data_IF_546283475997
#
_entry.id   IF_546283475997
#
_cell.length_a   1.000
_cell.length_b   1.000
_cell.length_c   1.000
_cell.angle_alpha   90.00
_cell.angle_beta   90.00
_cell.angle_gamma   90.00
#
_symmetry.space_group_name_H-M   'P 1'
#
loop_
_entity.id
_entity.type
_entity.pdbx_description
1 polymer ?
#
# COMPACT_ATOMS: atom_id res chain seq x y z
N UNK A 1 8.59 20.48 -1.62
CA UNK A 1 9.53 19.90 -0.43
C UNK A 1 9.44 18.52 -0.41
N UNK A 2 9.96 17.65 0.41
CA UNK A 2 9.21 16.29 0.57
C UNK A 2 8.52 16.01 1.64
N UNK A 3 7.40 15.39 1.72
CA UNK A 3 6.52 14.59 2.29
C UNK A 3 7.40 13.34 2.81
N UNK A 4 7.03 12.92 4.41
CA UNK A 4 7.28 11.73 4.90
C UNK A 4 5.82 11.18 5.40
N UNK A 5 5.43 9.85 4.50
CA UNK A 5 3.92 9.81 4.59
C UNK A 5 4.73 8.59 5.33
N UNK A 6 3.32 7.51 6.03
CA UNK A 6 3.48 5.96 6.64
C UNK A 6 2.44 5.22 5.39
N UNK A 7 2.79 4.18 5.65
CA UNK A 7 1.82 2.80 5.56
C UNK A 7 2.05 1.92 6.58
N UNK A 8 1.14 1.18 6.63
CA UNK A 8 1.24 -0.12 7.43
C UNK A 8 0.82 -1.57 7.04
N UNK A 9 1.12 -2.91 7.52
CA UNK A 9 1.19 -4.17 6.96
C UNK A 9 0.87 -4.50 8.41
N UNK A 10 0.00 -5.87 8.57
CA UNK A 10 -0.23 -6.20 9.39
C UNK A 10 1.07 -7.34 9.49
N UNK A 11 1.59 -8.01 10.36
CA UNK A 11 3.10 -8.72 10.83
C UNK A 11 2.59 -10.03 9.48
N UNK A 12 1.38 -10.58 10.23
CA UNK A 12 0.80 -11.48 9.25
C UNK A 12 1.61 -11.52 7.71
N UNK A 13 1.04 -10.42 6.80
CA UNK A 13 1.76 -10.24 5.10
C UNK A 13 3.34 -10.24 5.17
N UNK A 14 3.60 -10.58 6.18
CA UNK A 14 5.42 -10.10 5.66
C UNK A 14 6.12 -8.62 5.94
N UNK A 15 7.29 -8.97 6.04
CA UNK A 15 7.73 -7.42 6.05
C UNK A 15 8.57 -7.39 4.00
N UNK A 16 7.76 -6.17 3.84
CA UNK A 16 8.01 -5.73 2.61
C UNK A 16 9.05 -4.84 2.04
N UNK A 17 10.23 -5.53 1.22
CA UNK A 17 11.07 -4.30 1.15
C UNK A 17 10.95 -3.39 -0.37
N UNK A 18 9.61 -3.68 -1.49
CA UNK A 18 9.18 -2.98 -1.79
C UNK A 18 7.38 -2.56 -1.90
N UNK A 19 6.72 -2.01 -1.43
CA UNK A 19 5.38 -1.48 -1.38
C UNK A 19 4.97 -1.21 -2.81
N UNK A 20 4.06 -1.98 -3.25
CA UNK A 20 3.36 -2.31 -4.83
C UNK A 20 1.81 -1.98 -4.84
N UNK A 21 1.74 -0.76 -6.01
CA UNK A 21 0.12 -0.54 -6.22
C UNK A 21 -0.56 -1.78 -6.40
N UNK A 22 -1.72 -1.84 -5.53
CA UNK A 22 -2.48 -2.68 -5.69
C UNK A 22 -4.07 -2.67 -5.43
N UNK A 23 -5.11 -3.15 -6.29
CA UNK A 23 -6.55 -3.12 -5.55
C UNK A 23 -6.24 -3.37 -4.44
N UNK A 24 -6.74 -2.55 -3.17
CA UNK A 24 -7.23 -2.47 -1.77
C UNK A 24 -7.97 -3.65 -1.95
N UNK A 25 -7.58 -4.48 -0.69
CA UNK A 25 -8.13 -5.94 -0.07
C UNK A 25 -9.57 -5.73 0.30
N UNK A 26 -9.78 -4.71 0.80
CA UNK A 26 -11.29 -3.88 1.25
C UNK A 26 -11.30 -2.74 0.39
N UNK A 27 -12.25 -2.01 0.41
CA UNK A 27 -12.83 -1.24 -0.02
C UNK A 27 -13.83 -0.54 0.78
N UNK A 28 -14.71 0.59 1.46
CA UNK A 28 -16.05 1.40 1.55
C UNK A 28 -16.77 1.53 0.45
N UNK A 29 -18.07 1.63 0.67
CA UNK A 29 -19.13 1.69 -0.21
C UNK A 29 -19.32 2.79 -0.68
N UNK A 30 -18.94 2.18 -2.32
CA UNK A 30 -19.19 3.21 -3.47
C UNK A 30 -17.35 4.03 -3.70
N UNK A 31 -16.73 3.41 -2.94
CA UNK A 31 -15.07 3.33 -3.21
C UNK A 31 -14.19 2.91 -4.69
N UNK A 32 -13.26 3.78 -5.21
CA UNK A 32 -12.67 3.35 -6.51
C UNK A 32 -11.91 2.33 -6.31
N UNK A 33 -12.21 1.38 -6.80
CA UNK A 33 -11.65 -0.32 -6.97
C UNK A 33 -10.62 -0.41 -8.15
N UNK A 34 -10.87 0.47 -8.75
CA UNK A 34 -10.36 0.46 -10.56
C UNK A 34 -8.88 0.89 -10.28
N UNK A 35 -8.12 1.49 -9.44
CA UNK A 35 -7.27 2.37 -9.59
C UNK A 35 -6.61 1.55 -8.56
N UNK A 36 -5.22 0.66 -8.99
CA UNK A 36 -4.27 0.52 -8.17
C UNK A 36 -3.09 1.49 -7.52
N UNK A 37 -3.15 1.39 -6.26
CA UNK A 37 -2.43 1.84 -5.01
C UNK A 37 -1.95 1.80 -4.23
N UNK A 38 -1.22 2.17 -3.10
CA UNK A 38 -0.59 2.17 -1.98
C UNK A 38 -1.40 3.49 -1.32
N UNK A 39 -2.17 2.90 -0.01
CA UNK A 39 -2.59 3.99 0.66
C UNK A 39 -1.86 4.34 1.78
N UNK A 40 -1.23 5.57 1.88
CA UNK A 40 -0.40 6.72 2.90
C UNK A 40 -1.26 7.31 3.31
N UNK A 41 -0.56 7.80 4.79
CA UNK A 41 -1.03 9.10 5.70
C UNK A 41 0.32 9.51 6.73
N UNK A 42 -0.04 10.62 6.26
CA UNK A 42 1.21 11.86 7.34
C UNK A 42 1.46 10.86 9.15
N UNK A 43 0.69 10.18 9.53
CA UNK A 43 0.88 9.47 10.68
C UNK A 43 0.90 7.88 10.57
N UNK A 44 1.46 7.17 11.32
CA UNK A 44 0.82 5.63 11.84
C UNK A 44 -0.32 5.60 12.39
N UNK A 45 -0.79 6.66 13.44
CA UNK A 45 -2.02 6.80 13.63
C UNK A 45 -2.94 6.86 12.93
N UNK A 46 -2.88 7.74 11.97
CA UNK A 46 -4.25 7.93 10.71
C UNK A 46 -3.61 6.86 9.72
N UNK A 47 -2.87 5.91 9.18
CA UNK A 47 -2.50 4.43 8.75
C UNK A 47 -3.96 3.39 9.53
N UNK A 48 -3.47 3.62 10.62
CA UNK A 48 -4.50 2.28 11.66
C UNK A 48 -6.01 3.04 11.59
N UNK A 49 -6.18 4.62 11.52
CA UNK A 49 -7.69 4.85 11.61
C UNK A 49 -8.04 4.32 10.46
N UNK A 50 -7.68 4.62 8.90
CA UNK A 50 -7.83 4.13 7.95
C UNK A 50 -8.52 2.09 7.99
N UNK A 51 -7.73 1.77 8.49
CA UNK A 51 -8.17 0.40 9.09
C UNK A 51 -9.06 0.28 9.86
N UNK A 52 -9.87 0.94 10.11
CA UNK A 52 -10.78 1.02 11.89
C UNK A 52 -11.76 0.39 11.42
N UNK A 53 -12.36 0.10 10.13
CA UNK A 53 -13.79 -0.51 9.95
C UNK A 53 -13.12 -2.21 9.33
N UNK A 54 -11.67 -2.74 9.65
CA UNK A 54 -11.11 -4.02 9.71
C UNK A 54 -11.60 -4.57 11.36
N UNK A 55 -11.92 -5.29 11.90
CA UNK A 55 -12.15 -5.72 13.48
C UNK A 55 -10.53 -6.45 13.85
N UNK A 56 -9.38 -6.09 12.73
CA UNK A 56 -8.64 -6.62 12.75
C UNK A 56 -7.85 -6.17 14.43
N UNK A 57 -8.40 -5.42 14.89
CA UNK A 57 -7.51 -4.36 16.54
C UNK A 57 -8.72 -4.76 17.72
N UNK A 58 -9.52 -5.60 17.52
CA UNK A 58 -10.47 -5.61 18.87
C UNK A 58 -9.70 -6.77 19.40
N UNK A 59 -8.51 -7.39 18.90
CA UNK A 59 -7.59 -7.99 20.09
C UNK A 59 -6.58 -7.25 21.08
N UNK A 60 -6.56 -7.56 22.09
CA UNK A 60 -6.06 -6.91 23.06
C UNK A 60 -4.59 -6.08 22.90
N UNK A 61 -3.63 -6.60 22.28
CA UNK A 61 -1.97 -6.24 20.88
C UNK A 61 -2.30 -6.74 19.82
N UNK A 62 -1.79 -5.80 19.03
CA UNK A 62 -1.46 -6.25 17.49
C UNK A 62 -0.15 -6.05 17.00
N UNK A 63 0.17 -6.40 16.15
CA UNK A 63 1.88 -5.80 15.44
C UNK A 63 1.55 -5.76 14.03
N UNK A 64 2.27 -4.90 13.72
CA UNK A 64 2.60 -4.37 12.28
C UNK A 64 3.53 -3.72 12.27
N UNK A 65 3.84 -3.80 10.93
CA UNK A 65 5.01 -3.03 10.36
C UNK A 65 4.68 -1.79 9.58
N UNK A 66 5.35 -0.96 10.26
CA UNK A 66 5.34 0.81 10.24
C UNK A 66 6.21 1.26 9.07
N UNK A 67 6.00 1.68 7.88
CA UNK A 67 6.67 1.82 6.41
C UNK A 67 6.74 3.57 6.32
N UNK A 68 8.18 3.72 6.31
CA UNK A 68 8.21 5.01 6.56
C UNK A 68 8.65 5.84 4.67
N UNK A 69 8.17 6.68 4.30
CA UNK A 69 8.37 6.73 2.96
C UNK A 69 8.26 8.39 3.08
N UNK A 70 9.30 8.19 1.46
CA UNK A 70 9.26 9.99 1.30
C UNK A 70 9.05 10.23 -0.29
N UNK A 71 7.68 11.12 -0.61
CA UNK A 71 7.57 11.69 -1.75
C UNK A 71 7.77 13.42 -2.01
N UNK A 72 7.65 13.30 -2.90
CA UNK A 72 7.79 14.76 -3.52
C UNK A 72 6.57 15.39 -3.49
N UNK A 73 6.44 16.88 -2.95
CA UNK A 73 5.53 17.11 -2.85
C UNK A 73 5.00 17.92 -4.73
N UNK A 74 3.66 17.29 -5.14
CA UNK A 74 3.34 17.45 -6.30
C UNK A 74 3.74 16.36 -7.51
N UNK A 75 4.47 15.30 -6.56
CA UNK A 75 4.47 14.20 -7.38
C UNK A 75 3.03 13.78 -7.80
N UNK A 76 2.53 13.54 -9.60
CA UNK A 76 1.66 13.27 -10.43
C UNK A 76 0.73 11.79 -9.52
N UNK A 77 1.52 10.98 -9.12
CA UNK A 77 1.16 10.02 -8.49
C UNK A 77 0.84 10.06 -7.18
N UNK A 78 0.87 11.00 -6.75
CA UNK A 78 0.54 11.15 -5.36
C UNK A 78 -1.18 11.89 -4.94
N UNK A 79 -1.83 11.54 -4.65
CA UNK A 79 -3.66 11.95 -4.53
C UNK A 79 -3.29 12.37 -3.29
N UNK A 80 -3.73 13.43 -2.81
CA UNK A 80 -4.21 13.82 -1.24
C UNK A 80 -5.30 13.93 -0.77
N UNK A 81 -6.12 13.73 0.65
CA UNK A 81 -7.15 13.41 0.88
C UNK A 81 -8.11 14.45 0.11
N UNK A 82 -7.90 15.93 -0.14
CA UNK A 82 -8.25 16.76 -0.82
C UNK A 82 -9.01 16.16 -1.95
N UNK A 83 -8.35 15.71 -2.29
CA UNK A 83 -7.93 15.14 -4.03
C UNK A 83 -9.33 14.31 -3.99
N UNK A 84 -8.65 13.60 -2.99
CA UNK A 84 -9.84 12.41 -3.13
C UNK A 84 -11.27 12.53 -2.97
N UNK A 85 -11.77 13.05 -1.87
CA UNK A 85 -12.67 13.60 -1.00
C UNK A 85 -13.68 14.54 -2.51
N UNK A 86 -12.86 15.20 -2.78
CA UNK A 86 -13.63 16.46 -3.41
C UNK A 86 -14.08 15.36 -4.89
N UNK A 87 -13.03 14.87 -5.13
CA UNK A 87 -13.44 13.95 -6.40
C UNK A 87 -14.28 12.48 -6.43
N UNK A 88 -14.99 12.75 -5.06
CA UNK A 88 -15.43 11.66 -4.91
C UNK A 88 -15.10 10.19 -5.39
N UNK A 89 -13.28 10.10 -4.74
CA UNK A 89 -13.31 8.36 -5.05
C UNK A 89 -12.72 7.95 -3.97
N UNK A 90 -12.50 8.57 -2.46
CA UNK A 90 -12.86 7.97 -0.83
C UNK A 90 -13.29 8.92 0.02
N UNK A 91 -14.88 8.12 0.27
CA UNK A 91 -15.69 9.58 0.91
C UNK A 91 -15.11 9.81 1.95
N UNK A 92 -14.39 9.13 3.03
CA UNK A 92 -13.72 9.15 4.38
C UNK A 92 -12.62 9.64 4.14
N UNK A 93 -12.02 9.92 2.93
CA UNK A 93 -10.50 10.63 3.15
C UNK A 93 -10.40 11.56 4.20
N UNK A 94 -10.92 12.69 4.55
CA UNK A 94 -10.49 13.93 4.82
C UNK A 94 -10.84 13.41 6.80
N UNK A 95 -11.17 11.90 7.03
CA UNK A 95 -11.28 11.71 8.35
C UNK A 95 -9.67 11.02 8.46
N UNK A 96 -9.26 9.73 7.35
CA UNK A 96 -8.27 9.19 7.53
C UNK A 96 -7.36 9.71 6.78
N UNK A 97 -6.99 11.07 6.77
CA UNK A 97 -6.06 11.69 6.08
C UNK A 97 -5.03 11.04 5.15
N UNK A 98 -6.14 10.14 4.51
CA UNK A 98 -5.56 9.25 3.72
C UNK A 98 -4.89 9.95 2.17
N UNK A 99 -3.77 9.51 1.63
CA UNK A 99 -2.69 9.71 0.33
C UNK A 99 -3.40 7.99 -0.24
N UNK A 100 -3.27 8.54 -1.82
CA UNK A 100 -3.17 7.13 -2.40
C UNK A 100 -2.03 7.72 -3.46
N UNK A 101 -0.80 6.51 -3.66
CA UNK A 101 0.23 6.60 -4.55
C UNK A 101 0.12 5.67 -5.21
N UNK A 102 0.47 6.09 -6.65
CA UNK A 102 0.07 4.78 -7.67
C UNK A 102 1.63 4.16 -8.49
N UNK A 103 2.69 4.45 -7.67
CA UNK A 103 3.92 4.09 -8.63
C UNK A 103 4.61 3.30 -7.27
N UNK A 104 4.88 2.19 -7.69
CA UNK A 104 5.84 1.16 -6.70
C UNK A 104 6.97 2.31 -6.01
N UNK A 105 6.95 2.08 -4.76
CA UNK A 105 8.11 2.91 -3.43
C UNK A 105 8.92 2.39 -2.91
N UNK A 106 9.92 2.32 -2.30
CA UNK A 106 10.61 1.43 -1.31
C UNK A 106 10.86 2.70 -0.13
N UNK A 107 10.27 1.83 1.21
CA UNK A 107 10.67 2.54 2.09
C UNK A 107 11.51 3.21 2.52
N UNK A 108 11.50 4.20 3.32
CA UNK A 108 13.20 4.65 3.90
C UNK A 108 13.15 4.07 5.15
N UNK A 109 12.41 3.70 5.55
CA UNK A 109 12.88 2.87 7.19
C UNK A 109 11.46 2.07 6.99
N UNK A 110 11.63 1.29 8.01
CA UNK A 110 10.43 0.09 8.26
C UNK A 110 10.40 0.00 9.88
N UNK A 111 9.76 -0.14 10.93
CA UNK A 111 9.35 -0.21 12.29
C UNK A 111 8.39 -1.17 12.43
N UNK A 112 8.54 -2.32 13.59
CA UNK A 112 7.70 -2.92 13.70
C UNK A 112 7.48 -2.30 15.36
N UNK A 113 5.84 -1.75 14.87
CA UNK A 113 5.14 -1.89 16.31
C UNK A 113 4.30 -2.74 16.65
N UNK A 114 4.13 -2.18 18.37
CA UNK A 114 2.49 -2.93 19.04
C UNK A 114 1.70 -2.35 18.69
N UNK A 115 0.65 -2.38 18.64
CA UNK A 115 -0.91 -1.41 19.11
C UNK A 115 -1.11 -2.02 19.82
N UNK A 116 -1.72 -1.55 20.81
CA UNK A 116 -2.17 -1.60 22.26
C UNK A 116 -3.42 -0.32 21.98
N UNK A 117 -4.37 -1.05 23.13
CA UNK A 117 -5.95 0.03 23.60
C UNK A 117 -6.35 0.86 22.22
N UNK A 118 -7.57 0.41 21.81
CA UNK A 118 -8.08 0.91 20.90
C UNK A 118 -9.46 1.71 21.31
N UNK A 119 -9.26 3.00 21.02
CA UNK A 119 -10.70 3.69 20.89
C UNK A 119 -11.46 3.79 20.17
N UNK A 120 -12.31 3.38 19.53
CA UNK A 120 -13.36 3.46 18.31
C UNK A 120 -14.21 4.55 18.65
N UNK A 121 -14.52 5.23 17.60
CA UNK A 121 -15.79 6.48 17.55
C UNK A 121 -16.72 5.90 15.83
N UNK A 122 -17.81 6.27 16.57
CA UNK A 122 -18.65 6.16 15.09
C UNK A 122 -18.92 7.64 14.24
N UNK A 123 -18.43 7.69 13.20
CA UNK A 123 -18.56 8.02 12.14
C UNK A 123 -19.83 8.28 10.98
N UNK A 124 -20.40 9.38 10.63
CA UNK A 124 -21.30 9.24 9.63
C UNK A 124 -20.44 9.92 8.02
N UNK A 125 -20.75 9.14 7.26
CA UNK A 125 -19.67 9.12 5.67
C UNK A 125 -20.34 9.71 5.00
N UNK A 126 -20.46 10.88 4.71
CA UNK A 126 -20.91 11.34 3.37
C UNK A 126 -20.18 11.78 2.38
N UNK A 127 -20.17 11.30 1.09
CA UNK A 127 -19.27 12.13 -0.15
C UNK A 127 -19.87 13.55 -0.38
N UNK A 128 -18.90 14.07 -1.10
CA UNK A 128 -18.47 15.01 -1.59
C UNK A 128 -19.79 15.63 -2.65
N UNK A 129 -20.36 14.37 -3.17
CA UNK A 129 -21.69 15.07 -3.91
C UNK A 129 -22.99 15.01 -3.18
N UNK A 130 -22.55 15.11 -2.58
CA UNK A 130 -24.33 15.07 -1.32
C UNK A 130 -23.74 16.04 -0.84
N UNK A 131 -22.96 17.23 -0.77
CA UNK A 131 -22.89 18.83 -0.38
C UNK A 131 -23.99 19.58 -0.28
N UNK A 132 -24.45 19.63 -1.67
CA UNK A 132 -25.20 20.80 -2.12
C UNK A 132 -26.57 20.09 -1.20
N UNK A 133 -26.87 19.11 -1.42
CA UNK A 133 -28.38 18.48 -0.87
C UNK A 133 -28.32 18.57 0.32
N UNK A 134 -27.19 17.94 1.07
CA UNK A 134 -27.02 18.89 3.03
C UNK A 134 -27.27 19.79 3.39
N UNK A 135 -26.71 20.89 2.88
CA UNK A 135 -26.75 22.41 2.80
C UNK A 135 -28.85 22.73 2.15
N UNK A 136 -29.22 22.37 1.45
CA UNK A 136 -30.58 22.18 1.14
C UNK A 136 -31.38 21.84 2.42
N UNK A 137 -30.99 20.96 2.68
CA UNK A 137 -31.75 20.25 3.86
C UNK A 137 -31.46 20.91 5.17
N UNK A 138 -30.15 21.53 5.70
CA UNK A 138 -30.34 22.33 6.77
C UNK A 138 -30.77 23.79 6.74
N UNK A 139 -30.81 24.40 5.45
CA UNK A 139 -31.84 25.22 5.10
C UNK A 139 -33.18 25.44 5.49
N UNK A 140 -33.72 24.29 5.28
CA UNK A 140 -34.96 23.88 5.27
C UNK A 140 -35.29 23.94 7.28
N UNK A 141 -34.06 23.75 7.63
CA UNK A 141 -34.29 23.82 9.38
C UNK A 141 -33.67 24.86 10.26
N UNK A 142 -33.58 26.28 8.92
CA UNK A 142 -33.27 27.72 9.48
C UNK A 142 -31.60 27.55 9.90
N UNK A 143 -31.02 26.40 9.74
CA UNK A 143 -29.26 26.54 9.69
C UNK A 143 -28.73 27.65 8.34
N UNK A 144 -28.89 28.61 8.27
CA UNK A 144 -28.91 29.17 7.21
C UNK A 144 -27.28 29.99 7.48
N UNK A 145 -27.18 30.66 9.05
CA UNK A 145 -25.95 31.86 9.21
C UNK A 145 -24.37 31.44 9.53
N UNK A 146 -24.30 30.05 9.47
CA UNK A 146 -22.68 29.76 10.37
C UNK A 146 -21.98 28.76 9.81
N UNK A 147 -22.53 28.11 8.17
CA UNK A 147 -21.91 27.25 8.08
C UNK A 147 -20.64 27.99 7.29
N UNK A 148 -19.15 28.28 6.93
CA UNK A 148 -18.62 28.29 5.84
C UNK A 148 -18.75 27.35 4.85
N UNK A 149 -18.46 28.08 3.60
CA UNK A 149 -19.00 27.34 1.92
C UNK A 149 -17.56 26.45 1.92
N UNK A 150 -16.62 26.65 2.05
CA UNK A 150 -15.48 25.57 2.36
C UNK A 150 -15.47 24.52 2.92
N UNK A 151 -16.64 24.60 4.22
CA UNK A 151 -16.58 22.77 4.93
C UNK A 151 -17.11 21.93 4.01
N UNK A 152 -16.78 20.71 4.20
CA UNK A 152 -17.36 19.65 3.43
C UNK A 152 -18.47 18.99 4.02
N UNK A 153 -19.36 18.57 3.44
CA UNK A 153 -20.72 17.56 4.05
C UNK A 153 -20.04 16.30 5.24
N UNK A 154 -19.04 15.99 5.11
CA UNK A 154 -17.91 15.24 6.62
C UNK A 154 -17.80 15.97 7.76
N UNK A 155 -17.36 17.30 7.46
CA UNK A 155 -17.09 17.87 8.72
C UNK A 155 -18.13 19.04 9.57
N UNK A 156 -19.18 18.91 8.76
CA UNK A 156 -20.44 19.78 9.00
C UNK A 156 -20.71 18.58 9.89
N UNK A 157 -21.55 17.27 9.48
CA UNK A 157 -22.47 16.34 9.73
C UNK A 157 -21.57 15.54 11.29
N UNK A 158 -20.17 15.33 11.25
CA UNK A 158 -19.46 15.19 12.10
C UNK A 158 -18.92 15.74 13.33
N UNK A 159 -18.76 16.76 12.82
CA UNK A 159 -18.17 18.04 13.94
C UNK A 159 -19.27 19.40 14.51
N UNK A 160 -19.97 20.09 13.22
CA UNK A 160 -20.36 21.12 13.79
C UNK A 160 -22.24 21.00 14.17
N UNK A 161 -22.79 20.00 13.50
CA UNK A 161 -23.83 19.40 14.18
C UNK A 161 -24.37 18.87 15.33
N UNK A 162 -24.94 19.26 16.23
CA UNK A 162 -25.74 18.52 17.68
C UNK A 162 -26.54 17.20 16.95
N UNK A 163 -26.53 16.34 17.88
CA UNK A 163 -27.65 14.99 17.88
C UNK A 163 -28.24 14.81 17.05
N UNK A 164 -29.71 15.96 18.07
CA UNK A 164 -30.68 15.65 17.27
C UNK A 164 -30.75 16.35 15.93
N UNK A 165 -29.80 17.64 15.38
CA UNK A 165 -29.90 17.90 13.91
C UNK A 165 -29.24 16.56 12.96
N UNK A 166 -28.06 16.08 13.17
CA UNK A 166 -27.31 14.56 12.51
C UNK A 166 -28.43 14.12 12.66
N UNK A 167 -29.74 13.37 13.16
CA UNK A 167 -30.92 12.60 12.75
C UNK A 167 -31.63 13.06 12.21
N UNK A 168 -32.03 14.46 12.03
CA UNK A 168 -32.70 15.16 10.94
C UNK A 168 -32.00 14.75 9.61
N UNK A 169 -31.12 15.18 9.62
CA UNK A 169 -29.94 15.21 8.18
C UNK A 169 -29.95 13.77 7.80
N UNK A 170 -29.78 12.77 9.06
CA UNK A 170 -29.69 11.08 7.99
C UNK A 170 -31.60 10.97 7.86
N UNK A 171 -32.48 11.28 8.76
CA UNK A 171 -33.98 11.21 7.94
C UNK A 171 -33.95 11.37 6.40
N UNK A 172 -33.47 12.70 6.13
CA UNK A 172 -33.58 13.81 4.53
C UNK A 172 -32.89 12.92 3.80
N UNK A 173 -31.66 12.39 4.11
CA UNK A 173 -30.37 12.34 3.18
C UNK A 173 -30.37 10.26 2.90
N UNK A 174 -31.67 10.55 2.38
CA UNK A 174 -31.63 9.02 1.44
C UNK A 174 -32.82 9.20 0.47
N UNK A 175 -32.73 8.40 -0.83
CA UNK A 175 -33.00 8.60 -1.94
C UNK A 175 -34.10 7.40 -1.87
N UNK A 176 -35.36 7.34 -2.82
CA UNK A 176 -35.77 6.46 -3.57
C UNK A 176 -35.63 5.70 -4.20
N UNK A 177 -35.71 4.21 -4.61
CA UNK A 177 -35.17 3.79 -5.81
C UNK A 177 -36.13 2.43 -6.06
N UNK A 178 -36.24 2.54 -7.18
CA UNK A 178 -37.14 1.53 -8.15
C UNK A 178 -36.30 0.79 -8.34
N UNK A 179 -37.08 -0.67 -7.60
CA UNK A 179 -35.76 -1.76 -8.05
C UNK A 179 -36.63 -2.88 -8.99
N UNK A 180 -37.90 -2.45 -9.59
CA UNK A 180 -38.94 -2.89 -10.56
C UNK A 180 -40.25 -2.17 -11.01
N UNK A 181 -40.91 -2.20 -12.11
CA UNK A 181 -41.76 -1.50 -13.04
C UNK A 181 -42.56 -2.33 -12.87
N UNK A 182 -44.14 -2.58 -13.04
CA UNK A 182 -45.20 -3.63 -12.98
C UNK A 182 -44.75 -4.75 -14.60
N UNK A 183 -44.03 -4.23 -15.30
CA UNK A 183 -43.56 -4.46 -16.66
C UNK A 183 -42.23 -5.41 -17.13
N UNK A 184 -41.50 -5.56 -15.87
CA UNK A 184 -40.20 -6.21 -15.71
C UNK A 184 -40.80 -7.33 -15.34
N UNK A 185 -39.90 -8.41 -16.09
CA UNK A 185 -40.01 -9.81 -16.30
C UNK A 185 -39.91 -10.44 -14.49
N UNK A 186 -38.41 -9.73 -13.59
CA UNK A 186 -38.60 -9.58 -12.54
C UNK A 186 -40.10 -10.04 -11.66
N UNK A 187 -40.86 -8.35 -11.52
CA UNK A 187 -41.82 -8.56 -11.17
C UNK A 187 -43.08 -9.14 -11.51
N UNK A 188 -43.14 -9.69 -12.51
CA UNK A 188 -44.22 -10.54 -13.28
C UNK A 188 -43.29 -12.60 -12.30
N UNK A 189 -42.32 -12.44 -12.45
CA UNK A 189 -41.95 -13.52 -11.86
C UNK A 189 -42.18 -13.43 -10.65
N UNK A 190 -41.82 -12.93 -9.64
CA UNK A 190 -41.81 -13.09 -8.44
C UNK A 190 -43.63 -12.67 -8.01
N UNK A 191 -44.80 -12.36 -8.78
CA UNK A 191 -46.15 -12.47 -8.21
C UNK A 191 -46.37 -13.54 -8.75
N UNK A 192 -45.86 -14.58 -9.73
CA UNK A 192 -46.49 -15.52 -10.12
C UNK A 192 -46.31 -16.80 -9.16
N UNK A 193 -44.67 -16.80 -8.40
CA UNK A 193 -44.18 -17.68 -7.28
C UNK A 193 -44.79 -17.67 -6.27
N UNK A 194 -44.74 -16.25 -5.52
CA UNK A 194 -44.31 -16.15 -4.19
C UNK A 194 -46.70 -15.37 -3.97
N UNK A 195 -47.84 -15.69 -5.13
CA UNK A 195 -48.85 -14.85 -5.05
C UNK A 195 -49.03 -13.87 -4.28
N UNK A 196 -48.28 -12.71 -4.55
CA UNK A 196 -48.01 -11.22 -3.71
C UNK A 196 -47.25 -10.50 -4.28
N UNK A 197 -47.68 -9.05 -4.24
CA UNK A 197 -47.16 -8.03 -5.41
C UNK A 197 -45.45 -8.13 -4.32
N UNK A 198 -44.63 -8.02 -5.14
CA UNK A 198 -43.03 -7.27 -4.27
C UNK A 198 -43.15 -5.72 -4.23
N UNK A 199 -42.77 -5.73 -3.08
CA UNK A 199 -42.30 -3.82 -2.67
C UNK A 199 -41.40 -3.19 -4.06
N UNK A 200 -42.37 -2.60 -4.58
CA UNK A 200 -41.34 -1.98 -5.69
C UNK A 200 -40.17 -0.85 -5.70
N UNK A 201 -40.18 -0.45 -4.53
CA UNK A 201 -39.35 0.47 -4.12
C UNK A 201 -38.67 0.06 -2.66
N UNK A 202 -37.60 1.21 -2.71
CA UNK A 202 -36.79 0.79 -1.45
C UNK A 202 -36.18 2.31 -0.91
N UNK A 203 -35.63 2.67 -0.19
CA UNK A 203 -35.26 3.65 0.19
C UNK A 203 -33.22 3.28 0.39
N UNK A 204 -32.66 4.06 -0.60
CA UNK A 204 -31.10 3.95 -0.19
C UNK A 204 -30.45 4.63 0.67
N UNK A 205 -29.36 5.12 1.69
CA UNK A 205 -29.08 5.55 2.51
C UNK A 205 -27.70 6.54 1.62
N UNK A 206 -27.68 7.55 1.42
CA UNK A 206 -27.12 8.70 0.77
C UNK A 206 -25.32 8.83 1.67
N UNK A 207 -25.53 7.78 2.73
CA UNK A 207 -24.53 7.92 3.62
C UNK A 207 -24.14 6.71 4.10
N UNK A 208 -23.34 6.42 5.04
CA UNK A 208 -23.21 5.32 5.62
C UNK A 208 -22.41 5.42 7.46
N UNK A 209 -22.70 4.81 7.81
CA UNK A 209 -22.08 4.87 9.57
C UNK A 209 -21.17 4.05 9.85
N UNK A 210 -20.06 4.29 10.07
CA UNK A 210 -18.74 3.24 10.27
C UNK A 210 -17.95 3.45 11.15
N UNK A 211 -17.59 3.23 12.24
CA UNK A 211 -16.89 2.93 13.39
C UNK A 211 -15.52 3.15 13.02
N UNK A 212 -14.69 3.95 13.39
CA UNK A 212 -12.85 4.42 13.03
C UNK A 212 -12.33 4.27 14.64
N UNK A 213 -11.14 4.05 14.65
CA UNK A 213 -9.80 4.12 15.12
C UNK A 213 -10.15 5.62 15.21
N UNK A 214 -10.08 6.03 16.63
CA UNK A 214 -10.01 7.41 17.11
C UNK A 214 -8.82 7.70 17.79
N UNK A 215 -8.26 7.11 18.82
CA UNK A 215 -6.71 6.85 19.40
C UNK A 215 -6.27 5.40 19.77
N UNK A 216 -5.45 5.18 19.20
CA UNK A 216 -4.56 3.99 19.69
C UNK A 216 -2.82 4.40 20.46
N UNK A 217 -2.67 3.67 21.31
CA UNK A 217 -1.60 3.09 21.51
C UNK A 217 -0.48 2.25 21.17
N UNK A 218 0.80 2.97 20.34
CA UNK A 218 1.93 2.74 19.50
C UNK A 218 2.93 2.52 20.39
N UNK A 219 3.47 1.18 20.72
CA UNK A 219 5.00 1.14 21.07
C UNK A 219 5.96 0.79 19.72
N UNK A 220 6.29 1.63 19.44
CA UNK A 220 7.65 1.03 18.61
C UNK A 220 8.55 0.12 19.40
N UNK A 221 8.71 -0.97 18.37
CA UNK A 221 9.51 -2.54 18.80
C UNK A 221 10.87 -2.31 18.25
N UNK A 222 11.19 -2.31 17.52
CA UNK A 222 12.67 -2.03 16.57
C UNK A 222 12.45 -1.91 15.36
N UNK A 223 13.58 -1.49 14.80
CA UNK A 223 13.81 -1.00 13.09
C UNK A 223 13.92 -2.13 12.51
N UNK A 224 13.26 -2.40 11.32
CA UNK A 224 13.95 -3.91 10.86
C UNK A 224 14.81 -3.40 9.01
N UNK A 225 15.91 -4.14 10.16
CA UNK A 225 16.91 -4.09 9.04
C UNK A 225 17.46 -4.89 7.73
N UNK A 226 16.65 -6.09 7.89
CA UNK A 226 17.01 -6.99 7.18
C UNK A 226 15.26 -7.38 6.18
N UNK A 227 15.45 -6.23 5.06
CA UNK A 227 14.16 -6.54 4.54
C UNK A 227 13.93 -7.54 3.37
N UNK A 228 15.22 -7.72 2.67
CA UNK A 228 15.46 -9.14 1.61
C UNK A 228 15.91 -10.45 2.20
N UNK A 229 15.00 -11.40 1.63
CA UNK A 229 15.66 -12.74 1.54
C UNK A 229 16.07 -13.07 0.89
N UNK A 230 17.16 -14.30 0.67
CA UNK A 230 18.03 -14.25 -0.27
C UNK A 230 17.81 -15.95 -0.01
N UNK A 231 17.65 -16.57 -0.99
CA UNK A 231 17.17 -18.08 -1.45
C UNK A 231 18.06 -18.26 -2.61
N UNK A 232 19.06 -19.29 -2.23
CA UNK A 232 20.01 -20.13 -2.98
C UNK A 232 19.25 -21.27 -4.05
N UNK A 233 19.55 -20.68 -5.33
CA UNK A 233 18.91 -21.76 -6.37
C UNK A 233 20.46 -22.90 -6.69
N UNK A 234 19.64 -24.02 -7.01
CA UNK A 234 20.49 -25.13 -7.69
C UNK A 234 20.02 -25.24 -8.67
N UNK A 235 19.58 -24.95 -9.73
CA UNK A 235 18.35 -25.34 -10.84
C UNK A 235 18.49 -24.03 -11.65
N UNK A 236 19.10 -24.54 -12.97
CA UNK A 236 19.22 -23.57 -14.30
C UNK A 236 17.60 -23.11 -14.94
N UNK A 237 16.71 -23.99 -14.96
CA UNK A 237 15.61 -23.89 -15.70
C UNK A 237 14.46 -23.30 -14.38
N UNK A 238 15.19 -23.05 -13.12
CA UNK A 238 14.47 -22.31 -12.27
C UNK A 238 14.65 -20.78 -12.54
N UNK A 239 16.29 -20.83 -12.87
CA UNK A 239 16.90 -19.00 -13.33
C UNK A 239 16.56 -18.91 -14.38
N UNK A 240 16.11 -19.46 -15.40
CA UNK A 240 15.22 -19.11 -16.61
C UNK A 240 14.02 -18.99 -16.58
N UNK A 241 12.72 -20.01 -15.96
CA UNK A 241 11.51 -19.55 -15.40
C UNK A 241 11.38 -17.85 -14.72
N UNK A 242 12.69 -17.74 -13.49
CA UNK A 242 12.11 -16.19 -13.33
C UNK A 242 12.51 -14.96 -14.08
N UNK A 243 13.89 -15.49 -15.48
CA UNK A 243 14.00 -14.63 -16.32
C UNK A 243 13.03 -14.39 -17.47
N UNK A 244 11.99 -15.43 -17.42
CA UNK A 244 10.74 -15.48 -18.54
C UNK A 244 9.84 -14.43 -17.97
N UNK A 245 10.02 -13.51 -16.95
CA UNK A 245 8.97 -12.11 -16.24
C UNK A 245 9.58 -10.84 -16.93
N UNK A 246 10.82 -11.20 -18.01
CA UNK A 246 11.14 -10.32 -18.36
C UNK A 246 11.84 -9.09 -17.43
N UNK A 247 11.67 -8.67 -16.55
CA UNK A 247 12.32 -7.95 -15.56
C UNK A 247 13.71 -8.39 -15.19
N UNK A 248 14.35 -9.61 -15.92
CA UNK A 248 16.08 -9.65 -15.85
C UNK A 248 16.27 -9.88 -17.59
N UNK A 249 17.70 -9.88 -17.75
CA UNK A 249 18.06 -9.81 -18.90
C UNK A 249 18.87 -11.55 -19.21
N UNK A 250 17.99 -11.93 -19.85
CA UNK A 250 18.19 -13.68 -20.04
C UNK A 250 19.49 -13.80 -20.92
N UNK A 251 19.37 -12.66 -21.39
CA UNK A 251 20.94 -12.50 -21.94
C UNK A 251 22.22 -13.34 -21.43
N UNK A 252 22.07 -12.40 -19.88
CA UNK A 252 23.48 -12.12 -18.90
C UNK A 252 23.27 -13.66 -18.55
N UNK A 253 22.01 -14.01 -17.86
CA UNK A 253 21.55 -14.97 -17.22
C UNK A 253 21.70 -16.51 -17.72
N UNK A 254 21.69 -16.88 -19.13
CA UNK A 254 21.54 -17.84 -20.16
C UNK A 254 23.23 -18.24 -19.97
N UNK A 255 24.57 -17.81 -19.73
CA UNK A 255 26.02 -18.25 -20.04
C UNK A 255 26.44 -18.73 -18.95
N UNK A 256 25.46 -18.77 -17.53
CA UNK A 256 25.67 -19.45 -16.65
C UNK A 256 25.52 -20.88 -16.98
N UNK A 257 26.54 -21.61 -16.83
CA UNK A 257 27.01 -23.58 -17.50
C UNK A 257 26.02 -23.90 -15.90
N UNK A 258 25.02 -24.54 -16.51
CA UNK A 258 24.14 -25.46 -15.56
C UNK A 258 25.01 -26.25 -14.42
N UNK A 259 26.03 -26.63 -15.08
CA UNK A 259 27.19 -27.54 -14.29
C UNK A 259 27.45 -26.73 -12.48
N UNK A 260 27.64 -25.37 -12.92
CA UNK A 260 27.99 -24.42 -11.88
C UNK A 260 27.12 -23.80 -10.78
N UNK A 261 25.76 -23.91 -10.82
CA UNK A 261 24.74 -23.74 -9.90
C UNK A 261 24.47 -24.16 -9.21
N UNK A 262 25.67 -23.78 -8.21
CA UNK A 262 25.31 -24.27 -6.33
C UNK A 262 26.35 -25.21 -6.56
N UNK A 263 27.23 -25.82 -7.12
CA UNK A 263 28.63 -26.50 -7.03
C UNK A 263 29.60 -25.71 -7.31
N UNK A 264 30.74 -26.10 -6.99
CA UNK A 264 32.37 -25.46 -7.16
C UNK A 264 32.44 -24.10 -6.66
N UNK A 265 31.96 -23.43 -5.32
CA UNK A 265 32.23 -23.05 -4.48
C UNK A 265 31.32 -21.54 -5.41
N UNK A 266 30.18 -21.71 -6.22
CA UNK A 266 29.67 -21.11 -7.08
C UNK A 266 28.18 -20.70 -6.68
N UNK A 267 27.69 -19.91 -6.21
CA UNK A 267 26.48 -19.60 -5.26
C UNK A 267 25.66 -18.68 -6.30
N UNK A 268 24.10 -18.90 -6.54
CA UNK A 268 22.92 -17.92 -7.17
C UNK A 268 21.84 -17.83 -6.34
N UNK A 269 21.70 -16.97 -5.84
CA UNK A 269 20.81 -16.20 -5.17
C UNK A 269 19.68 -15.68 -6.04
N UNK A 270 18.25 -15.96 -5.70
CA UNK A 270 16.86 -15.42 -6.07
C UNK A 270 17.18 -14.06 -4.46
N UNK A 271 16.61 -13.30 -4.86
CA UNK A 271 16.51 -12.24 -3.69
C UNK A 271 15.15 -11.53 -4.13
N UNK A 272 14.55 -11.65 -2.66
CA UNK A 272 12.70 -11.43 -2.62
C UNK A 272 12.06 -10.58 -1.64
N UNK A 273 11.47 -10.49 -1.53
CA UNK A 273 10.75 -9.98 0.11
C UNK A 273 9.58 -10.77 0.73
N UNK A 274 8.69 -10.88 1.46
CA UNK A 274 7.72 -11.73 1.70
C UNK A 274 6.44 -11.65 0.87
N UNK A 275 6.86 -11.16 -0.24
CA UNK A 275 5.81 -10.74 -1.34
C UNK A 275 6.15 -11.98 -2.33
N UNK A 276 7.44 -12.53 -1.99
CA UNK A 276 7.84 -13.76 -3.15
C UNK A 276 8.36 -13.61 -4.50
N UNK A 277 7.85 -11.66 -4.91
CA UNK A 277 8.52 -11.51 -6.05
C UNK A 277 9.68 -11.09 -6.02
N UNK A 278 10.33 -11.87 -7.29
CA UNK A 278 12.07 -11.74 -7.54
C UNK A 278 11.96 -10.01 -7.99
N UNK A 279 13.18 -9.62 -6.86
CA UNK A 279 13.56 -8.19 -6.94
C UNK A 279 15.10 -8.51 -7.52
N UNK A 280 15.83 -9.22 -7.15
CA UNK A 280 17.07 -9.35 -7.36
C UNK A 280 17.75 -10.69 -8.03
N UNK A 281 18.73 -10.41 -8.59
CA UNK A 281 19.72 -12.04 -8.64
C UNK A 281 20.93 -11.74 -8.41
N UNK A 282 21.94 -12.31 -8.00
CA UNK A 282 22.83 -12.15 -7.56
C UNK A 282 23.91 -13.48 -7.95
N UNK A 283 25.25 -13.72 -8.38
CA UNK A 283 25.66 -14.75 -8.84
C UNK A 283 27.42 -14.44 -8.44
N UNK A 284 27.56 -15.00 -7.43
CA UNK A 284 29.26 -15.17 -7.05
C UNK A 284 29.57 -16.59 -6.70
N UNK A 285 30.88 -16.31 -7.22
CA UNK A 285 31.82 -17.73 -6.62
C UNK A 285 32.86 -17.56 -5.33
N UNK A 286 33.13 -18.45 -4.14
CA UNK A 286 34.61 -18.21 -3.40
C UNK A 286 35.77 -18.63 -4.33
N UNK A 287 36.41 -17.69 -4.14
CA UNK A 287 37.98 -18.23 -4.30
C UNK A 287 39.28 -17.25 -3.73
N UNK A 288 40.01 -18.65 -2.88
CA UNK A 288 41.11 -18.23 -1.56
C UNK A 288 40.58 -16.86 -0.97
N UNK A 289 39.46 -17.35 -0.21
CA UNK A 289 38.29 -16.49 0.65
C UNK A 289 37.79 -15.29 0.04
N UNK A 290 38.05 -15.33 -1.24
CA UNK A 290 37.16 -13.75 -1.43
C UNK A 290 36.35 -14.14 -2.29
N UNK A 291 35.31 -13.26 -2.67
CA UNK A 291 33.80 -13.08 -2.91
C UNK A 291 33.93 -12.73 -4.59
N UNK A 292 33.77 -13.69 -5.89
CA UNK A 292 33.85 -12.76 -7.12
C UNK A 292 32.65 -12.76 -7.10
N UNK A 293 32.34 -11.44 -7.59
CA UNK A 293 31.25 -11.26 -8.00
C UNK A 293 30.87 -11.14 -9.49
N UNK A 294 30.51 -12.21 -10.20
CA UNK A 294 30.02 -12.72 -11.45
C UNK A 294 28.95 -11.64 -12.36
N UNK A 295 27.66 -11.63 -11.41
CA UNK A 295 26.44 -11.65 -11.84
C UNK A 295 25.75 -10.37 -11.11
N UNK A 296 25.23 -9.24 -10.83
CA UNK A 296 24.15 -8.61 -9.71
C UNK A 296 22.74 -7.89 -10.69
N UNK A 297 21.95 -8.25 -10.39
CA UNK A 297 20.79 -7.56 -11.72
C UNK A 297 19.80 -7.39 -10.56
N UNK A 298 19.33 -6.17 -10.28
CA UNK A 298 17.85 -5.70 -10.20
C UNK A 298 16.90 -5.87 -11.04
N UNK A 299 15.66 -6.04 -10.72
CA UNK A 299 14.54 -6.42 -11.56
C UNK A 299 13.87 -4.75 -12.43
N UNK A 300 13.82 -4.76 -13.80
CA UNK A 300 13.86 -3.74 -14.54
C UNK A 300 12.71 -2.41 -13.44
N UNK A 301 11.81 -3.51 -13.18
CA UNK A 301 10.63 -2.45 -12.29
C UNK A 301 11.20 -1.28 -10.94
N UNK A 302 12.62 -1.85 -10.94
CA UNK A 302 12.73 -1.78 -9.26
C UNK A 302 13.94 -0.92 -9.41
N UNK A 303 14.44 -0.47 -10.95
CA UNK A 303 15.67 -0.26 -11.11
C UNK A 303 15.40 1.74 -10.51
N UNK A 304 16.53 2.48 -10.00
CA UNK A 304 16.48 3.94 -9.90
C UNK A 304 15.80 4.12 -8.36
N UNK A 305 15.39 2.88 -7.73
CA UNK A 305 14.92 3.47 -6.78
C UNK A 305 16.06 2.75 -5.12
N UNK A 306 17.10 3.28 -5.21
CA UNK A 306 18.08 2.20 -4.79
C UNK A 306 18.25 0.79 -3.65
N UNK A 307 17.24 0.24 -4.51
CA UNK A 307 17.16 -1.58 -3.91
C UNK A 307 18.36 -2.15 -4.58
N UNK A 308 18.99 -1.76 -5.10
CA UNK A 308 20.28 -2.73 -5.35
C UNK A 308 21.77 -2.28 -4.24
N UNK A 309 21.27 -0.89 -4.25
CA UNK A 309 22.54 -0.20 -2.74
C UNK A 309 21.78 -1.10 -1.50
N UNK A 310 20.81 -1.45 -1.20
CA UNK A 310 20.24 -1.75 -0.17
C UNK A 310 19.89 -3.56 0.29
N UNK A 311 19.96 -3.80 -0.86
CA UNK A 311 20.55 -5.52 -1.38
C UNK A 311 21.84 -5.82 -0.86
N UNK A 312 23.05 -5.10 -1.16
CA UNK A 312 23.91 -5.20 -1.14
C UNK A 312 24.58 -4.86 0.19
N UNK A 313 24.14 -3.86 0.36
CA UNK A 313 24.45 -3.51 2.17
C UNK A 313 23.56 -4.54 3.12
N UNK A 314 22.86 -5.20 2.70
CA UNK A 314 22.06 -6.44 3.38
C UNK A 314 23.27 -7.47 3.53
N UNK A 315 22.94 -8.10 2.43
CA UNK A 315 24.35 -8.84 1.85
C UNK A 315 26.06 -9.03 2.99
N UNK A 316 26.17 -7.75 2.97
CA UNK A 316 27.36 -7.93 3.27
C UNK A 316 27.26 -8.09 4.62
N UNK A 317 26.33 -7.30 5.46
CA UNK A 317 26.17 -7.47 6.56
C UNK A 317 25.71 -9.02 7.25
N UNK A 318 24.94 -9.83 6.53
CA UNK A 318 24.21 -10.98 6.75
C UNK A 318 25.76 -12.18 6.81
N UNK A 319 26.27 -11.59 5.62
CA UNK A 319 27.21 -12.77 5.55
C UNK A 319 28.55 -12.12 5.89
N UNK A 320 28.83 -11.12 6.56
CA UNK A 320 29.90 -10.20 7.55
C UNK A 320 31.00 -10.44 6.19
N UNK A 321 30.45 -9.83 4.87
CA UNK A 321 31.52 -9.65 3.65
C UNK A 321 31.95 -8.33 3.87
N UNK A 322 33.25 -7.83 4.10
CA UNK A 322 34.31 -6.79 3.51
C UNK A 322 34.00 -6.66 2.40
N UNK A 323 33.65 -4.87 2.17
CA UNK A 323 34.15 -4.65 0.47
C UNK A 323 35.41 -5.00 -0.03
N UNK A 324 36.62 -5.20 1.08
CA UNK A 324 37.68 -5.24 0.21
C UNK A 324 38.01 -6.86 -0.13
N UNK A 325 37.18 -7.74 0.74
CA UNK A 325 37.39 -9.13 0.28
C UNK A 325 36.56 -9.32 -1.17
N UNK A 326 35.80 -8.34 -2.20
CA UNK A 326 34.84 -8.61 -3.00
C UNK A 326 36.02 -8.42 -4.19
N UNK A 327 35.96 -9.68 -5.50
CA UNK A 327 36.50 -9.18 -6.62
C UNK A 327 35.49 -8.80 -7.68
N UNK A 328 35.72 -7.63 -8.62
CA UNK A 328 34.35 -7.51 -9.31
C UNK A 328 34.82 -6.87 -10.68
N UNK A 329 34.77 -6.89 -12.16
CA UNK A 329 35.15 -6.43 -13.27
C UNK A 329 33.65 -5.79 -13.54
N UNK A 330 33.58 -4.57 -13.67
CA UNK A 330 32.60 -4.20 -14.06
C UNK A 330 32.88 -3.50 -15.31
N UNK A 331 30.98 -3.72 -15.70
CA UNK A 331 30.61 -4.11 -17.33
C UNK A 331 30.51 -2.54 -18.10
N UNK A 332 30.46 -1.77 -17.33
CA UNK A 332 30.94 -0.28 -17.79
C UNK A 332 30.80 0.90 -16.73
N UNK A 333 31.15 2.32 -17.22
CA UNK A 333 31.23 3.28 -16.06
C UNK A 333 29.98 3.44 -15.19
N UNK A 334 28.94 2.98 -15.04
CA UNK A 334 27.78 3.47 -14.03
C UNK A 334 27.81 2.22 -13.51
N UNK A 335 27.75 0.81 -14.22
CA UNK A 335 28.16 0.29 -12.75
C UNK A 335 29.42 -0.11 -12.00
N UNK A 336 30.54 0.44 -12.41
CA UNK A 336 31.51 1.08 -11.50
C UNK A 336 31.20 1.99 -10.69
N UNK A 337 30.44 3.15 -11.10
CA UNK A 337 30.17 4.05 -9.94
C UNK A 337 29.68 3.45 -8.60
N UNK A 338 28.13 2.68 -9.01
CA UNK A 338 27.70 1.89 -8.33
C UNK A 338 28.32 0.93 -7.57
N UNK A 339 29.07 0.29 -7.82
CA UNK A 339 30.11 -0.63 -7.01
C UNK A 339 31.36 0.52 -6.18
N UNK A 340 31.77 1.67 -6.53
CA UNK A 340 32.53 2.37 -5.64
C UNK A 340 31.76 3.35 -4.47
N UNK A 341 30.42 3.53 -4.81
CA UNK A 341 29.46 3.90 -3.91
C UNK A 341 29.68 3.21 -2.32
N UNK A 342 29.58 1.56 -2.85
CA UNK A 342 29.74 0.55 -1.53
C UNK A 342 31.18 0.51 -1.28
N UNK A 343 32.00 0.90 -1.51
CA UNK A 343 33.30 0.96 -1.04
C UNK A 343 34.47 -0.18 -1.59
N UNK A 344 33.81 -1.01 -2.86
CA UNK A 344 34.16 -2.12 -3.60
C UNK A 344 35.60 -1.04 -4.86
N UNK A 345 36.43 -1.54 -5.13
CA UNK A 345 37.69 -1.48 -5.76
C UNK A 345 37.49 -2.68 -6.70
N UNK A 346 36.80 -1.95 -7.89
CA UNK A 346 36.67 -2.65 -9.05
C UNK A 346 38.18 -2.79 -9.53
N UNK A 347 38.26 -3.77 -10.10
CA UNK A 347 39.91 -4.41 -10.43
C UNK A 347 39.15 -3.90 -12.33
N UNK A 348 39.87 -2.60 -12.64
CA UNK A 348 39.95 -2.11 -14.06
C UNK A 348 40.81 -3.31 -14.74
N UNK A 349 40.81 -3.60 -16.06
CA UNK A 349 41.83 -3.50 -17.21
C UNK A 349 42.99 -3.41 -17.04
#
# INVERSE_FOLDING_TARGET
MMLALWHITFVEKGLQAVLRPKTPDYSAPGENVEINRISLAPTINECIRGLGNENAFNTKERKIYAYKILVEEGDESLYDSNYLYYNDLVKDALLTHEYLYTKIICPQEVLMCEVSFVEKRKYIIIGNNQTKRLKDILFKFNYTETIPSTISAFEIVNYLLDEKTVELVKSDLQHEVVDYTKDDQSYIIYRTIWKSKPQMTHYEKDYYEAEYIENCEIKKITRCNKLFEFEEIYSHKRLLEICSSNEFMMATWNLIDEKYIGDFDCHLYVITDATEIPIGLLYYHLFNNKFHISGFEVASTMRRLGIGTAIIKQFFNEYKVSPNDIILESLNKESEKFWKKLGIKCSLY
#
